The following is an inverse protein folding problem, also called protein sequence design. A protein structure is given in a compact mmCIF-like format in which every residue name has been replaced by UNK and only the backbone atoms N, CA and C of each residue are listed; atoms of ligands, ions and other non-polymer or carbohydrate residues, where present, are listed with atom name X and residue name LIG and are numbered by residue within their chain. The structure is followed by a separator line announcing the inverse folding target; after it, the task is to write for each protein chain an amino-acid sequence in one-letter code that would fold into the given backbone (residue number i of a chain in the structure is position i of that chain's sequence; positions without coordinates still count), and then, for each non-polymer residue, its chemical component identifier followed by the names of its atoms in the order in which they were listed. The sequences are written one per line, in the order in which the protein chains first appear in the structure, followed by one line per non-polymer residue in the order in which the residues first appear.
data_IF_042544894273
#
_entry.id   IF_042544894273
#
_cell.length_a   1.000
_cell.length_b   1.000
_cell.length_c   1.000
_cell.angle_alpha   90.00
_cell.angle_beta   90.00
_cell.angle_gamma   90.00
#
_symmetry.space_group_name_H-M   'P 1'
#
loop_
_entity.id
_entity.type
_entity.pdbx_description
1 polymer ?
2 polymer ?
3 non-polymer ?
4 water ?
#
# COMPACT_ATOMS: atom_id res chain seq x y z
N UNK A 1 -23.96 -18.84 -3.93
CA UNK A 1 -22.54 -18.95 -4.17
C UNK A 1 -21.85 -17.60 -3.91
N UNK A 2 -20.65 -17.65 -3.36
CA UNK A 2 -19.86 -16.46 -3.05
C UNK A 2 -19.85 -15.47 -4.22
N UNK A 3 -19.73 -15.97 -5.44
CA UNK A 3 -19.70 -15.09 -6.59
C UNK A 3 -21.04 -14.46 -6.95
N UNK A 4 -22.13 -15.09 -6.55
CA UNK A 4 -23.45 -14.55 -6.84
C UNK A 4 -23.65 -13.26 -6.04
N UNK A 5 -23.54 -13.38 -4.72
CA UNK A 5 -23.69 -12.26 -3.78
C UNK A 5 -22.59 -11.19 -4.00
N UNK A 6 -21.43 -11.63 -4.46
CA UNK A 6 -20.30 -10.74 -4.74
C UNK A 6 -20.68 -9.81 -5.88
N UNK A 7 -21.41 -10.32 -6.85
CA UNK A 7 -21.84 -9.51 -7.96
C UNK A 7 -22.88 -8.48 -7.55
N UNK A 8 -23.70 -8.80 -6.55
CA UNK A 8 -24.73 -7.86 -6.09
C UNK A 8 -24.07 -6.68 -5.41
N UNK A 9 -23.09 -7.03 -4.59
CA UNK A 9 -22.27 -6.10 -3.84
C UNK A 9 -21.56 -5.20 -4.85
N UNK A 10 -20.91 -5.80 -5.84
CA UNK A 10 -20.15 -5.04 -6.83
C UNK A 10 -20.95 -3.91 -7.48
N UNK A 11 -22.20 -4.21 -7.78
CA UNK A 11 -23.12 -3.29 -8.42
C UNK A 11 -23.47 -2.08 -7.56
N UNK A 12 -23.35 -2.22 -6.23
CA UNK A 12 -23.67 -1.17 -5.27
C UNK A 12 -22.44 -0.48 -4.66
N UNK A 13 -21.24 -0.97 -4.96
CA UNK A 13 -20.01 -0.40 -4.43
C UNK A 13 -19.53 0.86 -5.22
N UNK A 14 -19.28 1.97 -4.52
CA UNK A 14 -18.80 3.18 -5.21
C UNK A 14 -17.52 3.73 -4.57
N UNK A 15 -16.78 4.51 -5.33
CA UNK A 15 -15.55 5.14 -4.84
C UNK A 15 -16.01 6.39 -4.06
N UNK A 16 -15.42 6.61 -2.90
CA UNK A 16 -15.77 7.74 -2.06
C UNK A 16 -14.60 8.71 -1.94
N UNK A 17 -14.88 9.98 -2.14
CA UNK A 17 -13.84 10.99 -2.07
C UNK A 17 -14.31 12.21 -1.31
N UNK A 18 -13.34 13.01 -0.87
CA UNK A 18 -13.62 14.22 -0.12
C UNK A 18 -12.89 15.46 -0.64
N UNK A 19 -13.49 16.64 -0.43
CA UNK A 19 -12.86 17.87 -0.90
C UNK A 19 -13.67 19.13 -0.71
N UNK A 20 -13.31 20.17 -1.46
CA UNK A 20 -13.97 21.48 -1.44
C UNK A 20 -14.63 21.73 -2.79
N UNK A 21 -15.79 22.40 -2.79
CA UNK A 21 -16.48 22.66 -4.05
C UNK A 21 -15.59 23.51 -4.95
N UNK A 22 -15.42 23.06 -6.19
CA UNK A 22 -14.59 23.74 -7.20
C UNK A 22 -13.10 23.69 -6.90
N UNK A 23 -12.70 22.87 -5.93
CA UNK A 23 -11.30 22.73 -5.54
C UNK A 23 -10.69 21.33 -5.72
N UNK A 24 -9.69 21.00 -4.92
CA UNK A 24 -9.06 19.68 -5.03
C UNK A 24 -9.89 18.56 -4.39
N UNK A 25 -9.73 17.35 -4.93
CA UNK A 25 -10.45 16.18 -4.49
C UNK A 25 -9.46 15.07 -4.18
N UNK A 26 -9.66 14.40 -3.05
CA UNK A 26 -8.81 13.29 -2.68
C UNK A 26 -9.74 12.06 -2.61
N UNK A 27 -9.47 11.07 -3.48
CA UNK A 27 -10.24 9.84 -3.45
C UNK A 27 -9.60 9.07 -2.31
N UNK A 28 -10.42 8.58 -1.40
CA UNK A 28 -9.93 7.91 -0.21
C UNK A 28 -10.14 6.39 -0.05
N UNK A 29 -11.37 5.92 -0.26
CA UNK A 29 -11.71 4.50 -0.11
C UNK A 29 -13.05 4.24 -0.83
N UNK A 30 -13.74 3.22 -0.37
CA UNK A 30 -15.04 2.80 -0.92
C UNK A 30 -16.19 3.06 0.07
N UNK A 31 -17.43 3.07 -0.45
CA UNK A 31 -18.68 3.23 0.32
C UNK A 31 -19.69 2.27 -0.35
N UNK A 32 -20.49 1.58 0.44
CA UNK A 32 -21.45 0.62 -0.12
C UNK A 32 -22.90 1.08 -0.09
N UNK A 33 -23.56 1.10 -1.25
CA UNK A 33 -24.96 1.46 -1.35
C UNK A 33 -25.78 0.29 -0.85
N UNK A 34 -26.79 0.57 -0.02
CA UNK A 34 -27.62 -0.51 0.51
C UNK A 34 -29.11 -0.49 0.14
N UNK A 35 -29.70 0.68 -0.05
CA UNK A 35 -31.12 0.80 -0.42
C UNK A 35 -31.48 2.23 -0.75
N UNK A 36 -32.32 2.39 -1.79
CA UNK A 36 -32.78 3.69 -2.25
C UNK A 36 -31.56 4.62 -2.34
N UNK A 37 -31.50 5.67 -1.53
CA UNK A 37 -30.36 6.60 -1.57
C UNK A 37 -29.47 6.55 -0.31
N UNK A 38 -29.45 5.40 0.35
CA UNK A 38 -28.66 5.20 1.56
C UNK A 38 -27.37 4.36 1.37
N UNK A 39 -26.25 4.82 1.94
CA UNK A 39 -24.98 4.09 1.85
C UNK A 39 -24.31 3.90 3.21
N UNK A 40 -23.42 2.92 3.30
CA UNK A 40 -22.62 2.63 4.50
C UNK A 40 -21.21 3.19 4.22
N UNK A 41 -20.69 3.99 5.15
CA UNK A 41 -19.38 4.65 5.01
C UNK A 41 -18.52 4.59 6.29
N UNK A 42 -17.23 4.20 6.20
CA UNK A 42 -16.37 4.16 7.40
C UNK A 42 -16.04 5.62 7.81
N UNK A 43 -16.24 5.97 9.08
CA UNK A 43 -16.03 7.35 9.50
C UNK A 43 -14.66 7.99 9.35
N UNK A 44 -13.58 7.21 9.40
CA UNK A 44 -12.25 7.76 9.25
C UNK A 44 -11.97 8.30 7.84
N UNK A 45 -12.95 8.14 6.96
CA UNK A 45 -12.83 8.67 5.62
C UNK A 45 -12.95 10.18 5.69
N UNK A 46 -13.66 10.70 6.70
CA UNK A 46 -13.82 12.14 6.81
C UNK A 46 -13.52 12.73 8.19
N UNK A 47 -13.46 11.90 9.20
CA UNK A 47 -13.24 12.36 10.57
C UNK A 47 -12.03 13.31 10.80
N UNK A 48 -10.90 12.99 10.20
CA UNK A 48 -9.70 13.79 10.41
C UNK A 48 -9.43 14.92 9.44
N UNK A 49 -10.46 15.35 8.72
CA UNK A 49 -10.32 16.47 7.81
C UNK A 49 -10.35 17.73 8.68
N UNK A 50 -9.65 18.76 8.25
CA UNK A 50 -9.55 20.02 9.00
C UNK A 50 -10.80 20.90 9.12
N UNK A 51 -11.76 20.76 8.20
CA UNK A 51 -12.93 21.63 8.19
C UNK A 51 -14.23 21.00 7.62
N UNK A 52 -15.03 20.41 8.51
CA UNK A 52 -16.28 19.74 8.11
C UNK A 52 -17.36 20.66 7.52
N UNK A 53 -17.34 21.91 7.95
CA UNK A 53 -18.33 22.88 7.49
C UNK A 53 -18.29 23.10 5.98
N UNK A 54 -17.10 23.18 5.40
CA UNK A 54 -16.96 23.41 3.96
C UNK A 54 -16.53 22.15 3.22
N UNK A 55 -16.90 21.00 3.75
CA UNK A 55 -16.53 19.70 3.17
C UNK A 55 -17.57 19.29 2.13
N UNK A 56 -17.10 18.77 1.00
CA UNK A 56 -17.97 18.27 -0.07
C UNK A 56 -17.60 16.80 -0.24
N UNK A 57 -18.61 15.94 -0.42
CA UNK A 57 -18.38 14.52 -0.63
C UNK A 57 -18.49 14.18 -2.13
N UNK A 58 -17.63 13.29 -2.61
CA UNK A 58 -17.64 12.91 -4.02
C UNK A 58 -17.83 11.40 -4.23
N UNK A 59 -18.70 11.02 -5.17
CA UNK A 59 -18.95 9.60 -5.45
C UNK A 59 -18.76 9.29 -6.94
N UNK A 60 -18.21 8.11 -7.20
CA UNK A 60 -17.97 7.63 -8.55
C UNK A 60 -18.77 6.35 -8.71
N UNK A 61 -19.90 6.46 -9.40
CA UNK A 61 -20.80 5.34 -9.63
C UNK A 61 -20.69 4.80 -11.05
N UNK A 62 -19.67 3.97 -11.26
CA UNK A 62 -19.45 3.40 -12.57
C UNK A 62 -19.18 4.46 -13.62
N UNK A 63 -18.27 5.38 -13.33
CA UNK A 63 -17.94 6.41 -14.31
C UNK A 63 -18.70 7.73 -14.32
N UNK A 64 -19.73 7.84 -13.49
CA UNK A 64 -20.49 9.08 -13.41
C UNK A 64 -20.19 9.62 -12.02
N UNK A 65 -19.88 10.90 -11.96
CA UNK A 65 -19.52 11.59 -10.73
C UNK A 65 -20.69 12.36 -10.15
N UNK A 66 -20.95 12.16 -8.87
CA UNK A 66 -22.02 12.89 -8.16
C UNK A 66 -21.34 13.56 -6.98
N UNK A 67 -21.92 14.64 -6.46
CA UNK A 67 -21.35 15.28 -5.28
C UNK A 67 -22.45 15.90 -4.44
N UNK A 68 -22.17 16.06 -3.15
CA UNK A 68 -23.14 16.64 -2.25
C UNK A 68 -22.42 17.32 -1.10
N UNK A 69 -23.01 18.37 -0.60
CA UNK A 69 -22.42 19.09 0.50
C UNK A 69 -22.64 18.31 1.82
N UNK A 70 -21.60 18.22 2.63
CA UNK A 70 -21.67 17.51 3.91
C UNK A 70 -22.79 18.08 4.79
N UNK A 71 -23.20 19.31 4.52
CA UNK A 71 -24.27 19.91 5.28
C UNK A 71 -25.65 19.53 4.72
N UNK A 72 -25.69 18.61 3.75
CA UNK A 72 -26.94 18.20 3.15
C UNK A 72 -27.19 16.70 3.17
N UNK A 73 -26.33 15.97 3.87
CA UNK A 73 -26.51 14.54 3.95
C UNK A 73 -27.11 14.27 5.30
N UNK A 74 -27.80 13.15 5.43
CA UNK A 74 -28.31 12.78 6.73
C UNK A 74 -27.43 11.64 7.17
N UNK A 75 -26.94 11.71 8.41
CA UNK A 75 -26.09 10.67 8.96
C UNK A 75 -26.82 9.89 10.06
N UNK A 76 -26.54 8.61 10.16
CA UNK A 76 -27.18 7.79 11.17
C UNK A 76 -26.18 6.79 11.70
N UNK A 77 -26.02 6.75 13.02
CA UNK A 77 -25.10 5.83 13.63
C UNK A 77 -25.75 4.44 13.63
N UNK A 78 -24.92 3.40 13.60
CA UNK A 78 -25.41 2.02 13.63
C UNK A 78 -25.73 1.63 15.07
N UNK A 79 -24.84 2.04 15.97
CA UNK A 79 -24.92 1.80 17.40
C UNK A 79 -24.38 3.04 18.12
N UNK A 80 -24.41 2.97 19.45
CA UNK A 80 -23.99 3.97 20.42
C UNK A 80 -22.46 3.83 20.60
N UNK A 81 -21.75 4.90 20.98
CA UNK A 81 -20.31 4.79 21.17
C UNK A 81 -19.44 5.44 20.09
N UNK A 82 -18.15 5.10 20.02
CA UNK A 82 -17.24 5.65 19.01
C UNK A 82 -17.78 5.51 17.58
N UNK A 83 -17.79 6.60 16.81
CA UNK A 83 -18.25 6.53 15.43
C UNK A 83 -17.20 5.80 14.59
N UNK A 84 -17.56 4.61 14.09
CA UNK A 84 -16.67 3.79 13.27
C UNK A 84 -17.14 3.63 11.81
N UNK A 85 -18.42 3.28 11.62
CA UNK A 85 -19.05 3.12 10.32
C UNK A 85 -20.43 3.78 10.51
N UNK A 86 -20.89 4.55 9.53
CA UNK A 86 -22.19 5.21 9.59
C UNK A 86 -23.02 5.01 8.30
N UNK A 87 -24.31 5.29 8.41
CA UNK A 87 -25.27 5.21 7.31
C UNK A 87 -25.44 6.65 6.90
N UNK A 88 -25.28 6.90 5.61
CA UNK A 88 -25.35 8.22 5.04
C UNK A 88 -26.35 8.27 3.88
N UNK A 89 -27.29 9.19 3.95
CA UNK A 89 -28.32 9.40 2.92
C UNK A 89 -27.92 10.51 1.94
N UNK A 90 -27.81 10.16 0.67
CA UNK A 90 -27.41 11.09 -0.37
C UNK A 90 -28.55 11.28 -1.39
N UNK A 91 -29.33 12.36 -1.27
CA UNK A 91 -30.43 12.54 -2.22
C UNK A 91 -30.09 12.64 -3.71
N UNK A 92 -28.96 13.23 -4.06
CA UNK A 92 -28.60 13.37 -5.48
C UNK A 92 -27.94 12.17 -6.14
N UNK A 93 -27.91 11.04 -5.45
CA UNK A 93 -27.33 9.84 -6.05
C UNK A 93 -28.50 8.97 -6.60
N UNK A 94 -28.30 8.25 -7.72
CA UNK A 94 -29.36 7.39 -8.29
C UNK A 94 -29.76 6.27 -7.30
N UNK A 95 -31.02 5.84 -7.37
CA UNK A 95 -31.55 4.79 -6.50
C UNK A 95 -30.79 3.46 -6.54
N UNK A 96 -30.47 2.95 -5.36
CA UNK A 96 -29.74 1.71 -5.24
C UNK A 96 -30.74 0.55 -5.07
N UNK A 97 -30.34 -0.59 -5.60
CA UNK A 97 -31.14 -1.79 -5.49
C UNK A 97 -31.07 -2.21 -4.01
N UNK A 98 -32.21 -2.61 -3.45
CA UNK A 98 -32.29 -3.03 -2.06
C UNK A 98 -31.56 -4.36 -1.85
N UNK A 99 -30.48 -4.36 -1.07
CA UNK A 99 -29.77 -5.61 -0.77
C UNK A 99 -29.79 -5.82 0.72
N UNK A 100 -30.61 -5.03 1.42
CA UNK A 100 -30.69 -5.12 2.88
C UNK A 100 -30.94 -6.56 3.36
N UNK A 101 -31.83 -7.27 2.69
CA UNK A 101 -32.15 -8.64 3.08
C UNK A 101 -31.04 -9.68 2.79
N UNK A 102 -29.84 -9.21 2.46
CA UNK A 102 -28.71 -10.10 2.18
C UNK A 102 -27.67 -10.04 3.30
N UNK A 103 -27.84 -9.09 4.19
CA UNK A 103 -26.94 -8.99 5.33
C UNK A 103 -27.37 -10.03 6.37
N UNK A 104 -26.46 -10.36 7.25
CA UNK A 104 -26.69 -11.33 8.30
C UNK A 104 -27.64 -10.78 9.39
N UNK A 105 -28.52 -11.66 9.88
CA UNK A 105 -29.48 -11.31 10.93
C UNK A 105 -28.75 -11.45 12.26
N UNK A 106 -29.09 -10.58 13.22
CA UNK A 106 -28.43 -10.58 14.54
C UNK A 106 -28.35 -11.97 15.17
N UNK A 107 -29.39 -12.75 15.01
CA UNK A 107 -29.42 -14.09 15.57
C UNK A 107 -28.55 -15.10 14.86
N UNK A 108 -28.30 -14.91 13.57
CA UNK A 108 -27.50 -15.85 12.80
C UNK A 108 -25.99 -15.73 12.93
N UNK A 109 -25.55 -14.80 13.77
CA UNK A 109 -24.14 -14.54 13.97
C UNK A 109 -23.19 -15.70 14.35
N UNK A 110 -23.60 -16.60 15.26
CA UNK A 110 -22.68 -17.70 15.61
C UNK A 110 -22.46 -18.69 14.47
N UNK A 111 -23.40 -18.74 13.54
CA UNK A 111 -23.29 -19.66 12.41
C UNK A 111 -22.30 -19.17 11.36
N UNK A 112 -21.72 -18.01 11.60
CA UNK A 112 -20.73 -17.43 10.68
C UNK A 112 -19.38 -17.41 11.38
N UNK A 113 -19.43 -17.45 12.71
CA UNK A 113 -18.23 -17.46 13.54
C UNK A 113 -17.44 -18.76 13.33
N UNK A 114 -16.12 -18.61 13.16
CA UNK A 114 -15.17 -19.70 12.94
C UNK A 114 -14.92 -20.13 11.50
N UNK A 115 -15.69 -19.58 10.57
CA UNK A 115 -15.51 -19.95 9.16
C UNK A 115 -14.79 -18.91 8.31
N UNK A 116 -14.51 -19.31 7.07
CA UNK A 116 -13.84 -18.47 6.10
C UNK A 116 -14.82 -17.43 5.53
N UNK A 117 -14.28 -16.38 4.94
CA UNK A 117 -15.08 -15.32 4.32
C UNK A 117 -14.26 -14.68 3.23
N UNK A 118 -14.92 -13.90 2.37
CA UNK A 118 -14.22 -13.21 1.30
C UNK A 118 -14.51 -11.69 1.36
N UNK A 119 -13.46 -10.90 1.19
CA UNK A 119 -13.60 -9.45 1.19
C UNK A 119 -13.81 -9.07 -0.27
N UNK A 120 -14.95 -8.44 -0.57
CA UNK A 120 -15.29 -8.00 -1.92
C UNK A 120 -15.05 -6.49 -1.93
N UNK A 121 -14.02 -6.04 -2.62
CA UNK A 121 -13.66 -4.64 -2.60
C UNK A 121 -13.00 -4.14 -3.91
N UNK A 122 -12.55 -2.89 -3.90
CA UNK A 122 -11.85 -2.29 -5.03
C UNK A 122 -10.68 -1.45 -4.48
N UNK A 123 -9.57 -1.45 -5.22
CA UNK A 123 -8.40 -0.69 -4.86
C UNK A 123 -8.17 0.34 -5.94
N UNK A 124 -8.48 1.60 -5.63
CA UNK A 124 -8.34 2.72 -6.54
C UNK A 124 -9.20 2.55 -7.79
N UNK A 125 -10.13 1.61 -7.74
CA UNK A 125 -11.01 1.36 -8.86
C UNK A 125 -10.99 -0.06 -9.39
N UNK A 126 -9.94 -0.80 -9.08
CA UNK A 126 -9.79 -2.16 -9.56
C UNK A 126 -10.36 -3.24 -8.63
N UNK A 127 -11.41 -3.96 -9.07
CA UNK A 127 -12.00 -5.01 -8.25
C UNK A 127 -11.04 -6.10 -7.77
N UNK A 128 -11.17 -6.44 -6.50
CA UNK A 128 -10.36 -7.48 -5.86
C UNK A 128 -11.19 -8.33 -4.90
N UNK A 129 -10.76 -9.55 -4.70
CA UNK A 129 -11.40 -10.48 -3.79
C UNK A 129 -10.25 -10.97 -2.91
N UNK A 130 -10.33 -10.72 -1.60
CA UNK A 130 -9.28 -11.14 -0.68
C UNK A 130 -9.85 -12.23 0.22
N UNK A 131 -9.10 -13.32 0.40
CA UNK A 131 -9.54 -14.43 1.24
C UNK A 131 -9.12 -14.20 2.70
N UNK A 132 -10.05 -14.43 3.63
CA UNK A 132 -9.76 -14.24 5.04
C UNK A 132 -9.91 -15.57 5.79
N UNK A 133 -8.96 -15.84 6.68
CA UNK A 133 -8.99 -17.10 7.43
C UNK A 133 -10.24 -17.35 8.26
N UNK A 134 -10.17 -18.21 9.28
CA UNK A 134 -11.35 -18.49 10.12
C UNK A 134 -11.68 -17.26 10.98
N UNK A 135 -12.86 -16.70 10.78
CA UNK A 135 -13.27 -15.50 11.50
C UNK A 135 -13.53 -15.62 12.97
N UNK A 136 -12.94 -14.70 13.72
CA UNK A 136 -13.18 -14.65 15.15
C UNK A 136 -13.85 -13.31 15.35
N UNK A 137 -14.46 -13.12 16.51
CA UNK A 137 -15.09 -11.84 16.79
C UNK A 137 -14.61 -11.28 18.10
N UNK A 138 -14.52 -9.96 18.14
CA UNK A 138 -14.05 -9.22 19.29
C UNK A 138 -15.05 -8.12 19.62
N UNK A 139 -15.39 -8.03 20.90
CA UNK A 139 -16.32 -7.02 21.37
C UNK A 139 -15.93 -5.58 21.11
N UNK A 140 -14.63 -5.32 21.02
CA UNK A 140 -14.10 -3.98 20.77
C UNK A 140 -12.62 -4.17 20.43
N UNK A 141 -12.25 -3.90 19.17
CA UNK A 141 -10.87 -4.09 18.68
C UNK A 141 -10.16 -2.81 18.25
N UNK A 142 -8.88 -2.69 18.58
CA UNK A 142 -8.12 -1.50 18.23
C UNK A 142 -7.21 -1.62 17.01
N UNK A 143 -6.97 -0.51 16.33
CA UNK A 143 -6.09 -0.48 15.18
C UNK A 143 -5.45 0.89 15.13
N UNK A 144 -4.49 1.06 14.23
CA UNK A 144 -3.76 2.31 14.09
C UNK A 144 -4.04 2.89 12.71
N UNK A 145 -4.28 4.19 12.64
CA UNK A 145 -4.56 4.85 11.38
C UNK A 145 -3.57 6.01 11.23
N UNK A 146 -3.16 6.29 9.99
CA UNK A 146 -2.23 7.38 9.72
C UNK A 146 -2.96 8.46 8.94
N UNK A 147 -2.85 9.71 9.40
CA UNK A 147 -3.49 10.81 8.67
C UNK A 147 -2.65 10.84 7.42
N UNK A 148 -3.24 11.29 6.31
CA UNK A 148 -2.49 11.35 5.07
C UNK A 148 -1.04 11.78 5.33
N UNK A 149 -0.19 10.74 5.36
CA UNK A 149 1.25 10.81 5.63
C UNK A 149 1.62 11.45 6.97
N UNK A 150 2.35 10.72 7.80
CA UNK A 150 2.78 11.26 9.06
C UNK A 150 2.18 10.64 10.30
N UNK A 151 1.52 11.50 11.09
CA UNK A 151 0.89 11.13 12.36
C UNK A 151 0.10 9.81 12.34
N UNK A 152 0.08 9.16 13.51
CA UNK A 152 -0.59 7.87 13.71
C UNK A 152 -1.42 7.83 14.98
N UNK A 153 -2.74 7.82 14.84
CA UNK A 153 -3.64 7.76 15.99
C UNK A 153 -4.24 6.37 16.11
N UNK A 154 -4.56 5.98 17.33
CA UNK A 154 -5.17 4.68 17.58
C UNK A 154 -6.68 4.82 17.63
N UNK A 155 -7.37 3.97 16.86
CA UNK A 155 -8.83 3.97 16.78
C UNK A 155 -9.36 2.58 17.12
N UNK A 156 -10.58 2.52 17.67
CA UNK A 156 -11.20 1.26 18.04
C UNK A 156 -12.40 0.99 17.15
N UNK A 157 -12.84 -0.27 17.12
CA UNK A 157 -14.00 -0.69 16.33
C UNK A 157 -14.86 -1.52 17.29
N UNK A 158 -16.15 -1.26 17.32
CA UNK A 158 -17.05 -2.00 18.21
C UNK A 158 -17.72 -3.18 17.53
N UNK A 159 -17.51 -4.39 18.06
CA UNK A 159 -18.04 -5.65 17.52
C UNK A 159 -17.35 -5.87 16.19
N UNK A 160 -16.11 -6.37 16.25
CA UNK A 160 -15.32 -6.57 15.06
C UNK A 160 -14.93 -8.01 14.73
N UNK A 161 -14.97 -8.29 13.42
CA UNK A 161 -14.60 -9.57 12.86
C UNK A 161 -13.10 -9.50 12.58
N UNK A 162 -12.41 -10.60 12.88
CA UNK A 162 -10.97 -10.69 12.64
C UNK A 162 -10.58 -11.82 11.70
N UNK A 163 -10.02 -11.44 10.56
CA UNK A 163 -9.56 -12.40 9.58
C UNK A 163 -8.06 -12.23 9.43
N UNK A 164 -7.40 -13.29 9.02
CA UNK A 164 -5.97 -13.24 8.82
C UNK A 164 -5.82 -13.09 7.31
N UNK A 165 -4.99 -12.15 6.87
CA UNK A 165 -4.79 -11.91 5.45
C UNK A 165 -3.94 -10.68 5.23
N UNK A 166 -3.42 -10.48 4.02
CA UNK A 166 -2.57 -9.32 3.73
C UNK A 166 -3.37 -8.26 3.02
N UNK A 167 -3.30 -7.03 3.51
CA UNK A 167 -4.05 -5.97 2.91
C UNK A 167 -3.47 -5.34 1.65
N UNK A 168 -3.90 -4.11 1.43
CA UNK A 168 -3.47 -3.28 0.33
C UNK A 168 -4.18 -1.99 0.70
N UNK A 169 -3.43 -0.89 0.84
CA UNK A 169 -4.05 0.39 1.21
C UNK A 169 -5.18 0.76 0.25
N UNK A 170 -6.22 1.38 0.81
CA UNK A 170 -7.37 1.77 0.01
C UNK A 170 -8.52 0.77 -0.01
N UNK A 171 -8.34 -0.40 0.61
CA UNK A 171 -9.40 -1.43 0.61
C UNK A 171 -10.61 -1.15 1.50
N UNK A 172 -10.47 -0.20 2.42
CA UNK A 172 -11.52 0.16 3.35
C UNK A 172 -12.88 0.43 2.70
N UNK A 173 -13.94 -0.10 3.32
CA UNK A 173 -15.27 0.08 2.80
C UNK A 173 -15.83 -1.13 2.05
N UNK A 174 -14.98 -2.09 1.75
CA UNK A 174 -15.46 -3.28 1.07
C UNK A 174 -16.40 -4.06 1.99
N UNK A 175 -17.08 -5.05 1.42
CA UNK A 175 -18.03 -5.87 2.16
C UNK A 175 -17.50 -7.28 2.40
N UNK A 176 -17.65 -7.78 3.61
CA UNK A 176 -17.21 -9.13 3.97
C UNK A 176 -18.38 -10.09 3.64
N UNK A 177 -18.11 -11.19 2.94
CA UNK A 177 -19.13 -12.18 2.59
C UNK A 177 -18.75 -13.56 3.17
N UNK A 178 -19.65 -14.19 3.90
CA UNK A 178 -19.39 -15.52 4.49
C UNK A 178 -19.43 -16.61 3.42
N UNK A 179 -18.69 -17.70 3.63
CA UNK A 179 -18.67 -18.80 2.66
C UNK A 179 -19.68 -19.89 3.01
N UNK A 180 -20.45 -19.66 4.06
CA UNK A 180 -21.43 -20.61 4.53
C UNK A 180 -22.74 -20.51 3.75
N UNK A 181 -22.99 -21.48 2.86
CA UNK A 181 -24.22 -21.50 2.07
C UNK A 181 -25.47 -21.76 2.91
N UNK A 182 -25.26 -22.27 4.12
CA UNK A 182 -26.36 -22.57 5.04
C UNK A 182 -27.12 -21.31 5.44
N UNK A 183 -26.42 -20.19 5.46
CA UNK A 183 -27.01 -18.90 5.81
C UNK A 183 -27.10 -17.98 4.57
N UNK A 184 -27.08 -18.59 3.39
CA UNK A 184 -27.14 -17.90 2.10
C UNK A 184 -26.05 -16.85 1.83
N UNK A 185 -24.81 -17.25 2.14
CA UNK A 185 -23.60 -16.43 1.97
C UNK A 185 -23.84 -14.99 2.36
N UNK A 186 -24.34 -14.82 3.57
CA UNK A 186 -24.65 -13.51 4.09
C UNK A 186 -23.49 -12.52 4.10
N UNK A 187 -23.83 -11.25 3.95
CA UNK A 187 -22.86 -10.16 4.03
C UNK A 187 -22.70 -9.97 5.55
N UNK A 188 -21.46 -10.03 6.03
CA UNK A 188 -21.18 -9.89 7.45
C UNK A 188 -20.87 -8.48 7.99
N UNK A 189 -20.41 -7.59 7.09
CA UNK A 189 -20.07 -6.25 7.49
C UNK A 189 -19.12 -5.52 6.56
N UNK A 190 -18.44 -4.49 7.10
CA UNK A 190 -17.55 -3.61 6.34
C UNK A 190 -16.07 -3.58 6.79
N UNK A 191 -15.15 -3.59 5.83
CA UNK A 191 -13.69 -3.54 6.09
C UNK A 191 -13.32 -2.15 6.60
N UNK A 192 -12.62 -2.10 7.72
CA UNK A 192 -12.22 -0.82 8.29
C UNK A 192 -10.70 -0.73 8.49
N UNK A 193 -10.06 -1.85 8.79
CA UNK A 193 -8.61 -1.83 9.01
C UNK A 193 -7.86 -3.10 8.66
N UNK A 194 -6.57 -2.93 8.40
CA UNK A 194 -5.67 -4.02 8.07
C UNK A 194 -4.37 -3.62 8.75
N UNK A 195 -3.65 -4.57 9.32
CA UNK A 195 -2.41 -4.21 10.00
C UNK A 195 -1.22 -5.15 9.87
N UNK A 196 -0.95 -5.90 10.93
CA UNK A 196 0.17 -6.84 10.92
C UNK A 196 -0.05 -7.86 9.78
N UNK A 197 -1.08 -8.68 9.92
CA UNK A 197 -1.46 -9.69 8.93
C UNK A 197 -2.89 -10.10 9.28
N UNK A 198 -3.58 -9.14 9.90
CA UNK A 198 -4.95 -9.28 10.37
C UNK A 198 -5.83 -8.20 9.70
N UNK A 199 -6.97 -8.63 9.19
CA UNK A 199 -7.94 -7.74 8.56
C UNK A 199 -9.12 -7.64 9.52
N UNK A 200 -9.51 -6.40 9.81
CA UNK A 200 -10.60 -6.09 10.73
C UNK A 200 -11.80 -5.42 10.05
N UNK A 201 -12.99 -5.92 10.35
CA UNK A 201 -14.24 -5.39 9.79
C UNK A 201 -15.33 -5.25 10.84
N UNK A 202 -16.20 -4.25 10.68
CA UNK A 202 -17.31 -4.07 11.64
C UNK A 202 -18.53 -4.90 11.25
N UNK A 203 -19.12 -5.56 12.23
CA UNK A 203 -20.33 -6.35 12.02
C UNK A 203 -21.48 -5.37 11.72
N UNK A 204 -22.26 -5.67 10.69
CA UNK A 204 -23.44 -4.87 10.31
C UNK A 204 -24.55 -5.91 10.06
N UNK A 205 -25.63 -5.84 10.83
CA UNK A 205 -26.76 -6.78 10.74
C UNK A 205 -28.03 -6.26 10.03
N UNK A 206 -28.99 -7.14 9.82
CA UNK A 206 -30.24 -6.73 9.17
C UNK A 206 -31.01 -5.72 10.02
N UNK A 207 -30.84 -5.83 11.35
CA UNK A 207 -31.51 -4.97 12.34
C UNK A 207 -30.97 -3.54 12.41
N UNK A 208 -29.78 -3.26 11.88
CA UNK A 208 -29.28 -1.90 11.92
C UNK A 208 -29.93 -1.06 10.83
N UNK A 209 -30.77 -1.70 10.00
CA UNK A 209 -31.45 -1.01 8.90
C UNK A 209 -32.91 -0.58 9.13
N UNK A 210 -33.46 -0.72 10.34
CA UNK A 210 -34.87 -0.34 10.55
C UNK A 210 -35.20 1.14 10.42
N UNK A 211 -34.42 1.99 11.08
CA UNK A 211 -34.67 3.42 11.06
C UNK A 211 -34.62 4.06 9.67
N UNK A 212 -34.08 3.38 8.67
CA UNK A 212 -34.01 4.01 7.36
C UNK A 212 -35.33 4.07 6.57
N UNK A 213 -36.30 3.21 6.88
CA UNK A 213 -37.57 3.30 6.17
C UNK A 213 -38.60 4.21 6.84
N UNK A 214 -38.25 4.74 8.01
CA UNK A 214 -39.13 5.63 8.75
C UNK A 214 -39.12 7.02 8.10
N UNK A 215 -40.27 7.66 8.02
CA UNK A 215 -40.35 8.99 7.44
C UNK A 215 -39.86 10.01 8.48
N UNK A 216 -38.81 10.74 8.15
CA UNK A 216 -38.24 11.78 9.02
C UNK A 216 -38.11 11.37 10.50
N UNK B 1 9.21 -2.67 -23.53
CA UNK B 1 9.41 -4.06 -23.10
C UNK B 1 10.34 -4.13 -21.90
N UNK B 2 10.52 -5.32 -21.37
CA UNK B 2 11.41 -5.56 -20.23
C UNK B 2 12.87 -5.19 -20.56
N UNK B 3 13.30 -5.45 -21.79
CA UNK B 3 14.65 -5.12 -22.21
C UNK B 3 14.91 -3.61 -22.26
N UNK B 4 13.95 -2.87 -22.77
CA UNK B 4 14.08 -1.42 -22.87
C UNK B 4 14.22 -0.75 -21.48
N UNK B 5 13.34 -1.12 -20.56
CA UNK B 5 13.36 -0.55 -19.22
C UNK B 5 14.62 -1.07 -18.49
N UNK B 6 15.00 -2.32 -18.77
CA UNK B 6 16.18 -2.88 -18.14
C UNK B 6 17.43 -2.07 -18.55
N UNK B 7 17.44 -1.64 -19.80
CA UNK B 7 18.53 -0.82 -20.31
C UNK B 7 18.61 0.52 -19.58
N UNK B 8 17.48 1.18 -19.37
CA UNK B 8 17.48 2.45 -18.64
C UNK B 8 18.02 2.27 -17.20
N UNK B 9 17.75 1.14 -16.58
CA UNK B 9 18.24 0.88 -15.23
C UNK B 9 19.75 0.68 -15.22
N UNK B 10 20.27 -0.13 -16.13
CA UNK B 10 21.72 -0.38 -16.17
C UNK B 10 22.55 0.90 -16.25
N UNK B 11 22.14 1.84 -17.08
CA UNK B 11 22.91 3.08 -17.25
C UNK B 11 23.00 3.97 -16.01
N UNK B 12 22.05 3.77 -15.09
CA UNK B 12 22.01 4.56 -13.88
C UNK B 12 22.52 3.86 -12.63
N UNK B 13 22.87 2.58 -12.76
CA UNK B 13 23.39 1.80 -11.65
C UNK B 13 24.89 2.10 -11.39
N UNK B 14 25.28 2.31 -10.12
CA UNK B 14 26.68 2.58 -9.72
C UNK B 14 27.05 1.76 -8.46
N UNK B 15 28.35 1.62 -8.17
CA UNK B 15 28.74 0.89 -6.98
C UNK B 15 28.89 1.88 -5.83
N UNK B 16 28.59 1.41 -4.62
CA UNK B 16 28.69 2.22 -3.40
C UNK B 16 29.78 1.60 -2.50
N UNK B 17 30.66 2.45 -1.99
CA UNK B 17 31.75 2.03 -1.13
C UNK B 17 31.95 2.96 0.05
N UNK B 18 32.68 2.47 1.04
CA UNK B 18 33.00 3.21 2.26
C UNK B 18 34.52 3.17 2.44
N UNK B 19 35.10 4.23 3.01
CA UNK B 19 36.53 4.28 3.25
C UNK B 19 37.00 5.64 3.76
N UNK B 20 38.31 5.78 3.99
CA UNK B 20 38.87 7.06 4.46
C UNK B 20 39.31 7.88 3.26
N UNK B 21 39.67 9.15 3.49
CA UNK B 21 40.07 10.04 2.39
C UNK B 21 41.40 9.69 1.72
N UNK B 22 42.27 8.96 2.42
CA UNK B 22 43.58 8.60 1.87
C UNK B 22 43.93 7.11 1.96
N UNK B 23 42.91 6.27 2.02
CA UNK B 23 43.16 4.84 2.10
C UNK B 23 42.48 4.01 1.03
N UNK B 24 42.12 2.78 1.39
CA UNK B 24 41.46 1.86 0.49
C UNK B 24 39.95 1.87 0.65
N UNK B 25 39.27 1.71 -0.47
CA UNK B 25 37.82 1.73 -0.52
C UNK B 25 37.19 0.33 -0.44
N UNK B 26 36.26 0.18 0.48
CA UNK B 26 35.54 -1.09 0.66
C UNK B 26 34.23 -0.97 -0.14
N UNK B 27 34.13 -1.67 -1.28
CA UNK B 27 32.88 -1.63 -2.06
C UNK B 27 31.87 -2.56 -1.41
N UNK B 28 30.61 -2.14 -1.27
CA UNK B 28 29.61 -3.00 -0.64
C UNK B 28 28.35 -3.42 -1.44
N UNK B 29 27.79 -2.53 -2.25
CA UNK B 29 26.58 -2.87 -3.03
C UNK B 29 26.33 -1.84 -4.12
N UNK B 30 25.15 -1.90 -4.77
CA UNK B 30 24.77 -0.96 -5.81
C UNK B 30 23.87 0.19 -5.31
N UNK B 31 23.79 1.25 -6.10
CA UNK B 31 22.93 2.40 -5.82
C UNK B 31 22.31 2.75 -7.17
N UNK B 32 21.12 3.34 -7.17
CA UNK B 32 20.48 3.67 -8.44
C UNK B 32 20.16 5.15 -8.64
N UNK B 33 20.74 5.75 -9.68
CA UNK B 33 20.48 7.15 -9.97
C UNK B 33 19.07 7.25 -10.54
N UNK B 34 18.27 8.18 -10.04
CA UNK B 34 16.92 8.35 -10.53
C UNK B 34 16.74 9.60 -11.37
N UNK B 35 17.38 10.68 -10.94
CA UNK B 35 17.25 11.96 -11.62
C UNK B 35 18.38 12.87 -11.12
N UNK B 36 18.91 13.71 -12.01
CA UNK B 36 19.98 14.66 -11.70
C UNK B 36 21.13 14.10 -10.85
N UNK B 37 21.30 14.56 -9.62
CA UNK B 37 22.33 14.08 -8.72
C UNK B 37 21.75 13.27 -7.54
N UNK B 38 20.54 12.77 -7.73
CA UNK B 38 19.89 11.98 -6.67
C UNK B 38 20.00 10.49 -6.92
N UNK B 39 20.19 9.74 -5.83
CA UNK B 39 20.34 8.28 -5.85
C UNK B 39 19.52 7.56 -4.80
N UNK B 40 19.04 6.38 -5.16
CA UNK B 40 18.31 5.49 -4.25
C UNK B 40 19.38 4.59 -3.61
N UNK B 41 19.48 4.61 -2.28
CA UNK B 41 20.48 3.80 -1.58
C UNK B 41 19.88 2.98 -0.42
N UNK B 42 20.23 1.70 -0.32
CA UNK B 42 19.73 0.83 0.76
C UNK B 42 20.47 1.34 2.03
N UNK B 43 19.73 1.58 3.10
CA UNK B 43 20.34 2.14 4.29
C UNK B 43 21.31 1.25 5.08
N UNK B 44 21.26 -0.06 4.84
CA UNK B 44 22.17 -0.97 5.50
C UNK B 44 23.58 -0.89 4.91
N UNK B 45 23.72 -0.11 3.84
CA UNK B 45 25.01 0.08 3.17
C UNK B 45 25.98 0.88 4.03
N UNK B 46 25.44 1.73 4.90
CA UNK B 46 26.24 2.60 5.76
C UNK B 46 25.85 2.70 7.24
N UNK B 47 24.63 2.34 7.61
CA UNK B 47 24.16 2.51 8.99
C UNK B 47 24.72 1.67 10.14
N UNK B 48 25.69 0.81 9.85
CA UNK B 48 26.26 -0.04 10.89
C UNK B 48 27.75 0.27 11.18
N UNK B 49 28.24 1.41 10.68
CA UNK B 49 29.63 1.88 10.89
C UNK B 49 29.49 3.00 11.93
N UNK B 50 30.26 3.00 13.03
CA UNK B 50 30.08 4.09 14.00
C UNK B 50 31.09 5.26 14.08
N UNK B 51 32.00 5.38 13.12
CA UNK B 51 32.88 6.54 13.17
C UNK B 51 32.70 7.40 11.96
N UNK B 52 31.62 8.16 12.00
CA UNK B 52 31.25 9.06 10.94
C UNK B 52 32.28 10.17 10.77
N UNK B 53 33.19 10.31 11.74
CA UNK B 53 34.22 11.36 11.74
C UNK B 53 35.20 11.32 10.57
N UNK B 54 35.70 10.14 10.23
CA UNK B 54 36.65 10.02 9.14
C UNK B 54 36.07 9.32 7.92
N UNK B 55 34.77 9.06 7.97
CA UNK B 55 34.06 8.36 6.89
C UNK B 55 33.73 9.11 5.61
N UNK B 56 34.13 8.51 4.49
CA UNK B 56 33.87 9.03 3.15
C UNK B 56 32.93 8.01 2.45
N UNK B 57 32.00 8.49 1.64
CA UNK B 57 31.15 7.58 0.87
C UNK B 57 31.71 7.66 -0.56
N UNK B 58 31.88 6.51 -1.20
CA UNK B 58 32.41 6.44 -2.56
C UNK B 58 31.42 5.93 -3.58
N UNK B 59 31.53 6.45 -4.80
CA UNK B 59 30.67 6.07 -5.91
C UNK B 59 31.51 5.88 -7.17
N UNK B 60 31.37 4.71 -7.79
CA UNK B 60 32.10 4.37 -9.01
C UNK B 60 31.15 4.59 -10.18
N UNK B 61 31.37 5.67 -10.92
CA UNK B 61 30.56 5.99 -12.09
C UNK B 61 31.46 6.08 -13.32
N UNK B 62 31.57 4.96 -14.04
CA UNK B 62 32.39 4.95 -15.23
C UNK B 62 33.88 4.83 -15.02
N UNK B 63 34.28 4.15 -13.94
CA UNK B 63 35.70 3.97 -13.70
C UNK B 63 36.35 5.00 -12.78
N UNK B 64 35.61 6.05 -12.46
CA UNK B 64 36.11 7.11 -11.58
C UNK B 64 35.31 7.07 -10.27
N UNK B 65 36.04 7.15 -9.16
CA UNK B 65 35.40 7.09 -7.85
C UNK B 65 35.19 8.48 -7.29
N UNK B 66 33.93 8.86 -7.17
CA UNK B 66 33.52 10.14 -6.65
C UNK B 66 33.21 9.94 -5.18
N UNK B 67 33.47 10.95 -4.35
CA UNK B 67 33.23 10.79 -2.95
C UNK B 67 32.55 11.98 -2.30
N UNK B 68 32.12 11.78 -1.05
CA UNK B 68 31.48 12.80 -0.27
C UNK B 68 31.64 12.36 1.18
N UNK B 69 31.79 13.32 2.08
CA UNK B 69 31.96 13.00 3.49
C UNK B 69 30.61 12.74 4.14
N UNK B 70 30.60 11.86 5.13
CA UNK B 70 29.38 11.58 5.88
C UNK B 70 28.84 12.91 6.40
N UNK B 71 29.73 13.78 6.86
CA UNK B 71 29.29 15.07 7.36
C UNK B 71 28.85 16.07 6.30
N UNK B 72 28.64 15.65 5.05
CA UNK B 72 28.22 16.53 3.95
C UNK B 72 27.00 16.07 3.13
N UNK B 73 26.54 14.83 3.31
CA UNK B 73 25.41 14.29 2.52
C UNK B 73 24.00 14.70 2.93
N UNK B 74 23.18 15.00 1.93
CA UNK B 74 21.80 15.34 2.15
C UNK B 74 21.04 14.01 1.98
N UNK B 75 20.40 13.53 3.03
CA UNK B 75 19.65 12.27 2.94
C UNK B 75 18.16 12.52 3.11
N UNK B 76 17.36 11.95 2.22
CA UNK B 76 15.90 12.11 2.21
C UNK B 76 15.09 10.79 2.19
N UNK B 77 13.94 10.79 2.86
CA UNK B 77 13.03 9.64 2.96
C UNK B 77 12.03 9.53 1.79
N UNK B 78 11.40 8.35 1.66
CA UNK B 78 10.40 8.09 0.61
C UNK B 78 8.97 8.23 1.16
N UNK B 79 8.70 7.66 2.33
CA UNK B 79 7.37 7.80 2.94
C UNK B 79 7.72 8.57 4.21
N UNK B 80 8.22 7.87 5.23
CA UNK B 80 8.67 8.51 6.47
C UNK B 80 9.88 7.72 7.02
N UNK B 81 10.00 6.44 6.65
CA UNK B 81 11.12 5.63 7.12
C UNK B 81 12.53 6.01 6.67
N UNK B 82 13.51 5.27 7.18
CA UNK B 82 14.94 5.46 6.86
C UNK B 82 15.67 4.11 7.11
N UNK B 83 14.96 3.14 7.69
CA UNK B 83 15.56 1.84 7.97
C UNK B 83 15.74 1.00 6.69
N UNK B 84 15.00 1.30 5.64
CA UNK B 84 15.14 0.53 4.40
C UNK B 84 15.85 1.15 3.20
N UNK B 85 15.26 2.14 2.54
CA UNK B 85 15.90 2.74 1.38
C UNK B 85 15.76 4.24 1.44
N UNK B 86 16.84 4.96 1.15
CA UNK B 86 16.87 6.42 1.20
C UNK B 86 17.32 7.07 -0.10
N UNK B 87 16.92 8.30 -0.30
CA UNK B 87 17.35 9.08 -1.44
C UNK B 87 18.63 9.80 -0.92
N UNK B 88 19.65 9.96 -1.76
CA UNK B 88 20.91 10.62 -1.35
C UNK B 88 21.45 11.52 -2.47
N UNK B 89 21.68 12.80 -2.17
CA UNK B 89 22.20 13.76 -3.14
C UNK B 89 23.73 13.84 -3.02
N UNK B 90 24.42 13.71 -4.14
CA UNK B 90 25.88 13.74 -4.22
C UNK B 90 26.20 14.70 -5.36
N UNK B 91 26.34 16.01 -5.04
CA UNK B 91 26.61 17.10 -5.98
C UNK B 91 27.77 16.90 -6.93
N UNK B 92 28.78 16.18 -6.46
CA UNK B 92 29.98 15.92 -7.25
C UNK B 92 29.83 14.92 -8.40
N UNK B 93 28.86 14.04 -8.28
CA UNK B 93 28.63 12.99 -9.27
C UNK B 93 28.01 13.51 -10.59
N UNK B 94 28.48 12.99 -11.73
CA UNK B 94 27.97 13.37 -13.07
C UNK B 94 26.44 13.12 -13.12
N UNK B 95 25.68 14.00 -13.78
CA UNK B 95 24.22 13.89 -13.86
C UNK B 95 23.61 12.62 -14.46
N UNK B 96 22.57 12.10 -13.80
CA UNK B 96 21.83 10.91 -14.22
C UNK B 96 20.57 11.22 -15.04
N UNK B 97 20.35 10.47 -16.11
CA UNK B 97 19.13 10.58 -16.93
C UNK B 97 17.91 10.34 -16.02
N UNK B 98 16.85 11.13 -16.21
CA UNK B 98 15.63 11.00 -15.38
C UNK B 98 14.78 9.80 -15.74
N UNK B 99 14.74 8.80 -14.85
CA UNK B 99 13.94 7.59 -15.07
C UNK B 99 12.70 7.49 -14.18
N UNK B 100 12.43 8.53 -13.38
CA UNK B 100 11.29 8.57 -12.45
C UNK B 100 9.93 8.19 -13.03
N UNK B 101 9.66 8.64 -14.25
CA UNK B 101 8.37 8.35 -14.89
C UNK B 101 8.20 6.91 -15.35
N UNK B 102 9.22 6.09 -15.16
CA UNK B 102 9.10 4.72 -15.54
C UNK B 102 8.68 3.87 -14.33
N UNK B 103 8.69 4.47 -13.14
CA UNK B 103 8.28 3.76 -11.94
C UNK B 103 6.76 3.60 -11.91
N UNK B 104 6.28 2.60 -11.19
CA UNK B 104 4.85 2.35 -11.13
C UNK B 104 4.06 3.42 -10.36
N UNK B 105 2.84 3.69 -10.81
CA UNK B 105 1.95 4.63 -10.13
C UNK B 105 1.28 3.82 -9.02
N UNK B 106 0.93 4.47 -7.91
CA UNK B 106 0.30 3.77 -6.78
C UNK B 106 -0.98 3.02 -7.18
N UNK B 107 -1.87 3.72 -7.88
CA UNK B 107 -3.13 3.15 -8.28
C UNK B 107 -3.05 2.02 -9.30
N UNK B 108 -1.85 1.58 -9.63
CA UNK B 108 -1.68 0.50 -10.60
C UNK B 108 -1.04 -0.75 -10.02
N UNK B 109 -0.69 -0.70 -8.74
CA UNK B 109 -0.05 -1.79 -8.04
C UNK B 109 -0.80 -3.13 -8.17
N UNK B 110 -2.15 -3.11 -8.15
CA UNK B 110 -2.87 -4.36 -8.28
C UNK B 110 -2.65 -5.08 -9.59
N UNK B 111 -2.18 -4.36 -10.61
CA UNK B 111 -1.93 -5.00 -11.89
C UNK B 111 -0.53 -5.60 -12.00
N UNK B 112 0.32 -5.35 -11.00
CA UNK B 112 1.67 -5.89 -11.02
C UNK B 112 1.69 -7.13 -10.15
N UNK B 113 0.70 -7.19 -9.25
CA UNK B 113 0.50 -8.27 -8.30
C UNK B 113 0.16 -9.56 -9.01
N UNK B 114 0.70 -10.67 -8.53
CA UNK B 114 0.46 -11.99 -9.12
C UNK B 114 1.10 -12.25 -10.48
N UNK B 115 1.98 -11.35 -10.89
CA UNK B 115 2.69 -11.48 -12.15
C UNK B 115 4.21 -11.56 -11.95
N UNK B 116 4.89 -12.10 -12.95
CA UNK B 116 6.33 -12.25 -12.89
C UNK B 116 7.02 -10.88 -13.02
N UNK B 117 8.29 -10.83 -12.66
CA UNK B 117 9.09 -9.61 -12.74
C UNK B 117 10.55 -10.01 -12.96
N UNK B 118 11.39 -9.08 -13.39
CA UNK B 118 12.80 -9.34 -13.62
C UNK B 118 13.66 -8.36 -12.83
N UNK B 119 14.66 -8.89 -12.13
CA UNK B 119 15.59 -8.09 -11.32
C UNK B 119 16.81 -7.82 -12.16
N UNK B 120 17.11 -6.55 -12.35
CA UNK B 120 18.25 -6.09 -13.14
C UNK B 120 19.33 -5.55 -12.18
N UNK B 121 20.45 -6.25 -12.05
CA UNK B 121 21.48 -5.80 -11.11
C UNK B 121 22.89 -6.12 -11.61
N UNK B 122 23.89 -5.90 -10.76
CA UNK B 122 25.27 -6.16 -11.10
C UNK B 122 26.03 -6.69 -9.89
N UNK B 123 27.01 -7.56 -10.14
CA UNK B 123 27.83 -8.11 -9.08
C UNK B 123 29.27 -7.92 -9.54
N UNK B 124 29.91 -6.86 -9.03
CA UNK B 124 31.28 -6.50 -9.38
C UNK B 124 31.34 -6.19 -10.89
N UNK B 125 30.49 -5.27 -11.33
CA UNK B 125 30.48 -4.91 -12.75
C UNK B 125 29.72 -5.89 -13.64
N UNK B 126 29.56 -7.14 -13.20
CA UNK B 126 28.86 -8.18 -13.95
C UNK B 126 27.30 -8.04 -13.94
N UNK B 127 26.69 -7.74 -15.10
CA UNK B 127 25.25 -7.56 -15.33
C UNK B 127 24.47 -8.87 -15.16
N UNK B 128 23.34 -8.81 -14.44
CA UNK B 128 22.53 -9.99 -14.22
C UNK B 128 21.04 -9.70 -14.39
N UNK B 129 20.32 -10.68 -14.93
CA UNK B 129 18.88 -10.57 -15.14
C UNK B 129 18.30 -11.81 -14.43
N UNK B 130 17.48 -11.57 -13.39
CA UNK B 130 16.88 -12.65 -12.60
C UNK B 130 15.34 -12.67 -12.62
N UNK B 131 14.73 -13.77 -13.02
CA UNK B 131 13.27 -13.88 -13.01
C UNK B 131 12.84 -14.12 -11.58
N UNK B 132 11.80 -13.41 -11.16
CA UNK B 132 11.24 -13.49 -9.81
C UNK B 132 9.81 -13.99 -9.88
N UNK B 133 9.50 -14.94 -9.00
CA UNK B 133 8.19 -15.60 -8.96
C UNK B 133 6.97 -14.72 -9.04
N UNK B 134 5.75 -15.30 -9.09
CA UNK B 134 4.62 -14.38 -9.15
C UNK B 134 4.76 -13.56 -7.88
N UNK B 135 4.85 -12.27 -8.06
CA UNK B 135 5.02 -11.37 -6.96
C UNK B 135 3.86 -11.28 -5.99
N UNK B 136 4.23 -11.17 -4.72
CA UNK B 136 3.27 -10.96 -3.65
C UNK B 136 3.71 -9.71 -2.91
N UNK B 137 2.76 -9.04 -2.27
CA UNK B 137 3.09 -7.86 -1.51
C UNK B 137 2.86 -8.12 -0.01
N UNK B 138 3.63 -7.43 0.83
CA UNK B 138 3.54 -7.54 2.28
C UNK B 138 3.67 -6.17 2.93
N UNK B 139 2.91 -5.96 4.02
CA UNK B 139 2.94 -4.69 4.74
C UNK B 139 4.33 -4.41 5.30
N UNK B 140 4.90 -5.42 5.96
CA UNK B 140 6.24 -5.36 6.57
C UNK B 140 6.89 -6.72 6.37
N UNK B 141 8.17 -6.76 6.04
CA UNK B 141 8.84 -8.04 5.89
C UNK B 141 10.13 -7.96 6.67
N UNK B 142 10.45 -9.04 7.37
CA UNK B 142 11.66 -9.09 8.16
C UNK B 142 12.59 -10.11 7.55
N UNK B 143 13.86 -9.73 7.46
CA UNK B 143 14.90 -10.57 6.91
C UNK B 143 16.10 -10.35 7.79
N UNK B 144 16.74 -11.41 8.24
CA UNK B 144 17.92 -11.26 9.06
C UNK B 144 19.02 -11.73 8.15
N UNK B 145 19.87 -10.78 7.75
CA UNK B 145 20.97 -11.03 6.83
C UNK B 145 22.36 -11.01 7.45
N UNK B 146 23.23 -11.85 6.91
CA UNK B 146 24.62 -11.98 7.34
C UNK B 146 25.48 -10.98 6.56
N UNK B 147 24.76 -10.07 5.88
CA UNK B 147 25.30 -9.03 4.99
C UNK B 147 26.68 -8.44 5.25
N UNK B 148 27.03 -8.22 6.51
CA UNK B 148 28.33 -7.65 6.79
C UNK B 148 29.50 -8.54 6.42
N UNK B 149 29.92 -9.37 7.36
CA UNK B 149 31.07 -10.24 7.18
C UNK B 149 30.81 -11.54 7.95
N UNK B 150 30.51 -11.38 9.23
CA UNK B 150 30.21 -12.49 10.11
C UNK B 150 29.22 -11.96 11.14
N UNK B 151 28.70 -10.77 10.86
CA UNK B 151 27.74 -10.09 11.72
C UNK B 151 26.36 -10.27 11.10
N UNK B 152 25.35 -10.53 11.93
CA UNK B 152 23.98 -10.71 11.46
C UNK B 152 23.16 -9.51 11.89
N UNK B 153 22.34 -9.01 10.99
CA UNK B 153 21.52 -7.85 11.29
C UNK B 153 20.09 -8.05 10.85
N UNK B 154 19.23 -7.25 11.47
CA UNK B 154 17.80 -7.23 11.23
C UNK B 154 17.51 -6.19 10.17
N UNK B 155 16.87 -6.62 9.09
CA UNK B 155 16.48 -5.69 8.05
C UNK B 155 14.98 -5.81 7.90
N UNK B 156 14.26 -4.76 8.29
CA UNK B 156 12.81 -4.75 8.19
C UNK B 156 12.37 -3.80 7.07
N UNK B 157 11.48 -4.28 6.20
CA UNK B 157 10.98 -3.51 5.06
C UNK B 157 9.48 -3.18 5.04
N UNK B 158 9.16 -1.92 4.78
CA UNK B 158 7.77 -1.45 4.71
C UNK B 158 7.27 -1.51 3.26
N UNK B 159 6.06 -2.07 3.06
CA UNK B 159 5.42 -2.26 1.75
C UNK B 159 6.43 -2.90 0.78
N UNK B 160 6.62 -4.20 0.96
CA UNK B 160 7.59 -4.99 0.19
C UNK B 160 7.09 -6.03 -0.76
N UNK B 161 7.85 -6.18 -1.84
CA UNK B 161 7.58 -7.21 -2.84
C UNK B 161 8.34 -8.44 -2.37
N UNK B 162 7.69 -9.59 -2.45
CA UNK B 162 8.30 -10.85 -2.05
C UNK B 162 8.18 -11.77 -3.27
N UNK B 163 9.26 -12.43 -3.65
CA UNK B 163 9.20 -13.31 -4.79
C UNK B 163 10.27 -14.37 -4.71
N UNK B 164 9.99 -15.50 -5.37
CA UNK B 164 10.86 -16.67 -5.47
C UNK B 164 11.97 -16.38 -6.48
N UNK B 165 13.21 -16.69 -6.14
CA UNK B 165 14.32 -16.44 -7.05
C UNK B 165 15.64 -16.80 -6.38
N UNK B 166 16.76 -16.73 -7.08
CA UNK B 166 18.03 -17.05 -6.44
C UNK B 166 18.89 -15.80 -6.34
N UNK B 167 19.73 -15.71 -5.32
CA UNK B 167 20.56 -14.53 -5.17
C UNK B 167 22.06 -14.68 -5.21
N UNK B 168 22.73 -13.67 -4.67
CA UNK B 168 24.20 -13.58 -4.58
C UNK B 168 24.50 -12.37 -3.70
N UNK B 169 25.67 -12.34 -3.04
CA UNK B 169 25.96 -11.17 -2.19
C UNK B 169 26.32 -10.00 -3.07
N UNK B 170 25.88 -8.80 -2.70
CA UNK B 170 26.21 -7.66 -3.52
C UNK B 170 25.18 -7.26 -4.55
N UNK B 171 24.12 -8.08 -4.72
CA UNK B 171 23.03 -7.76 -5.66
C UNK B 171 22.19 -6.59 -5.16
N UNK B 173 20.49 -3.29 -4.05
CA UNK B 173 20.47 -2.03 -4.75
C UNK B 173 19.98 -2.10 -6.19
N UNK B 174 19.80 -3.32 -6.71
CA UNK B 174 19.31 -3.47 -8.08
C UNK B 174 17.82 -3.13 -8.18
N UNK B 175 17.28 -3.02 -9.39
CA UNK B 175 15.85 -2.68 -9.57
C UNK B 175 14.92 -3.81 -10.14
N UNK B 176 13.68 -3.85 -9.66
CA UNK B 176 12.69 -4.85 -10.08
C UNK B 176 11.79 -4.31 -11.19
N UNK B 177 11.72 -5.01 -12.32
CA UNK B 177 10.91 -4.61 -13.47
C UNK B 177 9.76 -5.59 -13.76
N UNK B 178 8.56 -5.05 -13.93
CA UNK B 178 7.35 -5.81 -14.21
C UNK B 178 7.26 -6.40 -15.60
N UNK B 179 6.80 -7.63 -15.68
CA UNK B 179 6.61 -8.26 -16.97
C UNK B 179 5.27 -7.85 -17.63
N UNK B 180 4.46 -7.03 -16.96
CA UNK B 180 3.14 -6.61 -17.46
C UNK B 180 3.15 -5.46 -18.48
N UNK B 181 3.03 -5.87 -19.75
CA UNK B 181 3.02 -5.02 -20.92
C UNK B 181 1.94 -3.93 -20.95
N UNK B 182 0.82 -4.15 -20.25
CA UNK B 182 -0.23 -3.15 -20.22
C UNK B 182 0.09 -1.97 -19.30
N UNK B 183 1.05 -2.13 -18.38
CA UNK B 183 1.49 -1.02 -17.52
C UNK B 183 2.92 -0.67 -17.89
N UNK B 184 3.20 -0.82 -19.18
CA UNK B 184 4.49 -0.51 -19.78
C UNK B 184 5.73 -1.03 -19.04
N UNK B 185 5.66 -2.25 -18.53
CA UNK B 185 6.75 -2.91 -17.79
C UNK B 185 7.40 -1.99 -16.73
N UNK B 186 6.55 -1.39 -15.91
CA UNK B 186 6.99 -0.46 -14.88
C UNK B 186 8.05 -0.92 -13.86
N UNK B 187 8.90 0.00 -13.41
CA UNK B 187 9.89 -0.34 -12.40
C UNK B 187 9.06 -0.35 -11.13
N UNK B 188 9.17 -1.43 -10.34
CA UNK B 188 8.39 -1.61 -9.12
C UNK B 188 9.08 -1.31 -7.77
N UNK B 189 10.40 -1.33 -7.76
CA UNK B 189 11.13 -1.09 -6.53
C UNK B 189 12.61 -1.44 -6.58
N UNK B 190 13.19 -1.47 -5.39
CA UNK B 190 14.61 -1.71 -5.17
C UNK B 190 14.86 -2.94 -4.31
N UNK B 191 15.77 -3.78 -4.78
CA UNK B 191 16.15 -4.99 -4.08
C UNK B 191 16.95 -4.67 -2.82
N UNK B 192 16.45 -5.14 -1.68
CA UNK B 192 17.02 -4.89 -0.37
C UNK B 192 17.79 -6.07 0.18
N UNK B 193 17.17 -7.23 0.21
CA UNK B 193 17.86 -8.42 0.72
C UNK B 193 17.38 -9.68 0.06
N UNK B 194 18.26 -10.69 0.06
CA UNK B 194 17.92 -11.98 -0.53
C UNK B 194 18.76 -13.01 0.19
N UNK B 195 18.36 -14.28 0.16
CA UNK B 195 19.13 -15.31 0.86
C UNK B 195 19.06 -16.76 0.39
N UNK B 196 17.97 -17.46 0.69
CA UNK B 196 17.86 -18.85 0.23
C UNK B 196 17.17 -18.88 -1.15
N UNK B 197 15.85 -18.77 -1.20
CA UNK B 197 15.14 -18.73 -2.50
C UNK B 197 14.09 -17.62 -2.49
N UNK B 198 14.25 -16.68 -1.56
CA UNK B 198 13.34 -15.58 -1.42
C UNK B 198 14.09 -14.26 -1.60
N UNK B 199 13.51 -13.36 -2.35
CA UNK B 199 14.11 -12.05 -2.57
C UNK B 199 13.09 -11.06 -2.07
N UNK B 200 13.57 -10.02 -1.40
CA UNK B 200 12.74 -8.98 -0.85
C UNK B 200 13.14 -7.64 -1.46
N UNK B 201 12.14 -6.88 -1.92
CA UNK B 201 12.38 -5.55 -2.51
C UNK B 201 11.40 -4.53 -1.95
N UNK B 202 11.84 -3.28 -1.80
CA UNK B 202 10.94 -2.24 -1.33
C UNK B 202 10.17 -1.65 -2.49
N UNK B 203 8.88 -1.41 -2.25
CA UNK B 203 8.00 -0.79 -3.25
C UNK B 203 8.36 0.69 -3.33
N UNK B 204 8.54 1.18 -4.55
CA UNK B 204 8.84 2.58 -4.77
C UNK B 204 7.89 3.01 -5.90
N UNK B 205 7.13 4.08 -5.69
CA UNK B 205 6.17 4.59 -6.67
C UNK B 205 6.57 5.94 -7.26
N UNK B 206 5.87 6.38 -8.30
CA UNK B 206 6.16 7.67 -8.96
C UNK B 206 5.93 8.83 -8.01
N UNK B 207 4.87 8.69 -7.23
CA UNK B 207 4.45 9.69 -6.28
C UNK B 207 5.53 9.93 -5.22
N UNK B 208 6.34 8.92 -4.95
CA UNK B 208 7.40 9.02 -3.95
C UNK B 208 8.51 10.01 -4.23
N UNK B 209 8.65 10.42 -5.48
CA UNK B 209 9.70 11.36 -5.81
C UNK B 209 9.24 12.82 -5.72
N UNK B 210 8.07 13.05 -5.10
CA UNK B 210 7.56 14.42 -4.93
C UNK B 210 8.46 15.20 -3.99
N UNK B 211 9.03 14.49 -3.02
CA UNK B 211 9.91 15.07 -2.01
C UNK B 211 11.14 15.76 -2.56
N UNK B 212 11.66 15.29 -3.69
CA UNK B 212 12.87 15.88 -4.25
C UNK B 212 12.81 17.07 -5.21
N UNK B 213 11.91 17.05 -6.20
CA UNK B 213 11.82 18.17 -7.16
C UNK B 213 11.07 19.39 -6.58
N UNK B 214 11.54 19.82 -5.42
CA UNK B 214 11.04 20.96 -4.64
C UNK B 214 11.63 20.78 -3.24
#
# INVERSE_FOLDING_TARGET
STLEIAGLVRKNLVQFGVGEKNGSVRWVMNALGVKDDWLLVPSHAYKFEKDYEMMEFYFNRGGTYYSISAGNVVIQSLDVGFQDVVLMKVPTIPKFRDITQHFIKKGDVPRALNRLATLVTTVNGTPMLISEGPLKMEEKATYVHKKNDGTTVDLTVDQAWRGKGEGLPGMCGGALVSSNQSIQNAILGIHVAGGNSILVAKLVTQEMFQNIDKKIE
STLEIAGLVRKNLVQFGVGEKNGSVRWVMNALGVKDDWLLVPSHAYKFEKDYEMMEFYFNRGGTYYSISAGNVVIQSLDVGFQDVVLMKVPTIPKFRDITQHFIKKGDVPRALNRLATLVTTVNGTPMLISEGPLKMEEKATYVHKKNDGTTVDLTVDQAWRGKGEGLPGMXGGALVSSNQSIQNAILGIHVAGGNSILVAKLVTQEMFQNIDKKIE
#
